data_IF_287481333535
#
_entry.id   IF_287481333535
#
_cell.length_a   1.000
_cell.length_b   1.000
_cell.length_c   1.000
_cell.angle_alpha   90.00
_cell.angle_beta   90.00
_cell.angle_gamma   90.00
#
_symmetry.space_group_name_H-M   'P 1'
#
loop_
_entity.id
_entity.type
_entity.pdbx_description
1 polymer ?
#
# COMPACT_ATOMS: atom_id res chain seq x y z
N UNK A 1 5.36 21.11 3.16
CA UNK A 1 5.00 20.16 2.71
C UNK A 1 5.17 20.36 1.33
N UNK A 2 5.58 19.44 0.47
CA UNK A 2 5.64 19.43 -0.96
C UNK A 2 4.83 18.74 -1.89
N UNK A 3 4.03 18.83 -2.26
CA UNK A 3 3.10 18.12 -3.22
C UNK A 3 3.17 17.06 -4.02
N UNK A 4 2.35 15.57 -3.87
CA UNK A 4 2.49 14.56 -3.71
C UNK A 4 3.41 14.46 -5.53
N UNK A 5 4.33 13.40 -5.33
CA UNK A 5 5.09 13.27 -6.74
C UNK A 5 4.17 12.70 -7.92
N UNK A 6 3.25 11.97 -7.67
CA UNK A 6 2.26 11.76 -8.61
C UNK A 6 0.88 12.14 -9.02
N UNK A 7 0.62 13.33 -8.32
CA UNK A 7 -0.25 14.28 -8.37
C UNK A 7 0.16 15.60 -9.03
N UNK A 8 -1.11 16.13 -9.56
CA UNK A 8 -0.93 18.04 -10.18
C UNK A 8 -0.56 19.15 -8.89
N UNK A 9 0.17 20.21 -9.03
CA UNK A 9 -0.26 21.05 -7.96
C UNK A 9 -1.45 21.55 -7.15
N UNK A 10 -1.99 22.06 -5.82
CA UNK A 10 -2.62 22.37 -5.44
C UNK A 10 -3.88 21.36 -4.57
N UNK A 11 -3.05 20.08 -4.39
CA UNK A 11 -3.77 19.25 -3.80
C UNK A 11 -3.41 19.63 -1.91
N UNK A 12 -1.94 19.93 -1.67
CA UNK A 12 -1.57 20.15 -0.49
C UNK A 12 -2.55 21.80 -0.25
N UNK A 13 -2.52 21.17 1.37
CA UNK A 13 -4.10 22.15 1.65
C UNK A 13 -5.36 22.68 1.23
N UNK A 14 -6.00 21.56 0.38
CA UNK A 14 -6.93 22.11 -0.07
C UNK A 14 -7.78 21.21 0.46
N UNK A 15 -9.21 22.33 1.04
CA UNK A 15 -9.99 21.85 1.90
C UNK A 15 -11.04 21.38 1.31
N UNK A 16 -11.16 19.70 1.42
CA UNK A 16 -12.08 18.97 0.72
C UNK A 16 -13.34 18.89 1.49
N UNK A 17 -13.26 19.08 3.02
CA UNK A 17 -14.39 19.35 3.62
C UNK A 17 -15.25 20.60 3.17
N UNK A 18 -14.74 21.46 3.12
CA UNK A 18 -15.29 22.86 2.26
C UNK A 18 -15.65 22.83 1.08
N UNK A 19 -15.05 21.74 0.16
CA UNK A 19 -15.25 22.37 -1.35
C UNK A 19 -16.56 20.89 -1.13
N UNK A 20 -16.59 19.79 -0.77
CA UNK A 20 -17.57 18.94 -0.58
C UNK A 20 -18.94 18.80 0.13
N UNK A 21 -18.81 19.83 0.93
CA UNK A 21 -19.77 20.09 1.88
C UNK A 21 -19.92 19.20 2.86
N UNK A 22 -19.31 17.96 3.09
CA UNK A 22 -19.31 16.78 4.11
C UNK A 22 -17.93 16.79 4.77
N UNK A 23 -18.45 16.02 5.79
CA UNK A 23 -16.74 15.47 6.64
C UNK A 23 -16.07 14.49 5.64
N UNK A 24 -14.76 14.95 5.45
CA UNK A 24 -13.76 14.20 4.98
C UNK A 24 -12.67 13.57 5.67
N UNK A 25 -12.61 12.72 5.00
CA UNK A 25 -10.92 12.19 5.61
C UNK A 25 -10.07 11.93 4.36
N UNK A 26 -8.66 11.91 4.45
CA UNK A 26 -7.91 11.79 3.59
C UNK A 26 -6.67 11.13 3.87
N UNK A 27 -6.53 10.02 3.21
CA UNK A 27 -5.35 9.18 3.39
C UNK A 27 -4.58 8.46 2.47
N UNK A 28 -3.43 7.82 2.37
CA UNK A 28 -2.60 7.29 1.10
C UNK A 28 -3.48 6.14 0.57
N UNK A 29 -3.38 5.77 -0.62
CA UNK A 29 -3.95 4.80 -1.25
C UNK A 29 -4.04 3.41 -1.04
N UNK A 30 -2.07 3.33 -0.71
CA UNK A 30 -1.60 2.07 -0.48
C UNK A 30 -2.35 1.56 1.15
N UNK A 31 -2.29 2.77 1.67
CA UNK A 31 -3.04 2.86 3.16
C UNK A 31 -4.54 2.51 3.23
N UNK A 32 -5.31 2.66 2.03
CA UNK A 32 -6.67 2.91 2.15
C UNK A 32 -6.70 0.91 1.57
N UNK A 33 -6.31 0.66 0.37
CA UNK A 33 -6.26 -0.71 -0.16
C UNK A 33 -5.42 -1.46 1.36
N UNK A 34 -5.12 -1.22 2.40
CA UNK A 34 -4.17 -2.14 2.99
C UNK A 34 -5.58 -1.59 3.99
N UNK A 35 -6.22 -1.16 4.98
CA UNK A 35 -6.97 -0.95 5.47
C UNK A 35 -8.62 -1.82 5.18
N UNK A 36 -8.61 -2.20 3.68
CA UNK A 36 -9.79 -2.90 3.54
C UNK A 36 -9.11 -4.60 3.47
N UNK A 37 -8.08 -4.69 3.24
CA UNK A 37 -7.71 -6.23 2.93
C UNK A 37 -7.05 -7.06 4.10
N UNK A 38 -6.61 -5.69 5.04
CA UNK A 38 -6.01 -6.47 6.54
C UNK A 38 -7.43 -7.47 7.49
N UNK A 39 -7.04 -8.24 7.72
CA UNK A 39 -8.39 -9.81 8.65
C UNK A 39 -7.73 -9.65 10.02
N UNK A 40 -6.29 -9.86 10.26
CA UNK A 40 -5.33 -10.12 11.03
C UNK A 40 -3.95 -9.90 11.15
N UNK A 41 -3.62 -10.02 12.53
CA UNK A 41 -2.06 -10.06 12.68
C UNK A 41 -1.37 -8.88 12.17
N UNK A 42 0.08 -8.76 11.54
CA UNK A 42 0.52 -7.81 11.32
C UNK A 42 0.81 -7.98 9.80
N UNK A 43 0.01 -7.16 9.29
CA UNK A 43 0.11 -7.11 7.57
C UNK A 43 0.89 -6.01 7.13
N UNK A 44 1.87 -6.79 5.86
CA UNK A 44 2.54 -5.75 4.79
C UNK A 44 1.52 -5.14 3.97
N UNK A 45 1.11 -4.28 3.29
CA UNK A 45 0.65 -4.07 2.24
C UNK A 45 1.27 -3.79 1.20
N UNK A 46 1.59 -4.27 -0.21
CA UNK A 46 2.55 -3.59 -1.29
C UNK A 46 1.55 -3.17 -2.48
N UNK A 47 1.84 -2.45 -2.95
CA UNK A 47 1.08 -1.89 -4.45
C UNK A 47 1.99 -1.70 -5.53
N UNK A 48 1.49 -3.00 -6.56
CA UNK A 48 2.29 -2.63 -7.73
C UNK A 48 1.74 -1.67 -8.93
N UNK A 49 2.25 -1.05 -8.65
CA UNK A 49 1.97 -0.11 -9.89
C UNK A 49 2.52 0.63 -11.08
N UNK A 50 2.39 2.07 -11.17
CA UNK A 50 3.92 2.24 -11.71
C UNK A 50 4.35 2.11 -10.89
N UNK A 51 4.36 3.04 -9.62
CA UNK A 51 5.63 2.81 -8.63
C UNK A 51 5.11 1.69 -7.88
N UNK A 52 5.73 1.97 -6.29
CA UNK A 52 5.29 1.16 -4.94
C UNK A 52 4.83 1.87 -4.14
N UNK A 53 3.49 1.53 -3.97
CA UNK A 53 2.85 1.70 -3.00
C UNK A 53 3.09 1.35 -1.32
N UNK A 54 2.99 1.36 -0.48
CA UNK A 54 3.19 0.42 0.47
C UNK A 54 2.16 0.87 2.01
N UNK A 55 1.87 0.34 3.14
CA UNK A 55 1.63 0.30 4.13
C UNK A 55 1.47 -0.80 5.13
N UNK A 56 1.84 -0.55 6.41
CA UNK A 56 1.76 -1.30 7.50
C UNK A 56 0.27 -1.37 8.53
N UNK A 57 -0.29 -2.83 8.69
CA UNK A 57 -1.55 -2.90 9.26
C UNK A 57 -1.10 -3.74 10.71
N UNK A 58 -1.26 -3.56 11.89
CA UNK A 58 -1.19 -4.18 12.72
C UNK A 58 -2.01 -3.69 13.91
N UNK A 59 -3.15 -4.72 14.91
CA UNK A 59 -4.60 -4.66 15.66
C UNK A 59 -5.18 -3.47 14.89
N UNK A 60 -5.07 -2.21 15.74
CA UNK A 60 -5.82 -1.29 15.44
C UNK A 60 -4.81 0.42 14.63
N UNK A 61 -3.72 -0.21 14.25
CA UNK A 61 -2.78 1.09 13.78
C UNK A 61 -2.74 0.83 12.20
N UNK A 62 -2.48 2.01 11.72
CA UNK A 62 -2.23 1.65 9.73
C UNK A 62 -1.39 3.26 9.51
N UNK A 63 -0.20 2.16 9.57
CA UNK A 63 1.46 2.78 9.33
C UNK A 63 1.22 3.25 7.58
N UNK A 64 0.93 4.12 7.08
CA UNK A 64 1.42 4.64 5.54
C UNK A 64 3.00 4.62 5.19
N UNK A 65 3.57 3.61 4.13
CA UNK A 65 5.17 3.90 4.11
C UNK A 65 5.15 4.14 2.71
N UNK A 66 6.75 4.88 2.92
CA UNK A 66 7.64 5.35 1.10
C UNK A 66 8.09 4.30 0.97
N UNK A 67 7.73 3.15 0.88
CA UNK A 67 8.85 2.63 0.33
C UNK A 67 9.42 2.39 -0.75
N UNK A 68 8.49 2.83 -1.73
CA UNK A 68 9.51 3.30 -3.63
C UNK A 68 10.82 3.98 -3.40
N UNK A 69 10.99 4.76 -2.52
CA UNK A 69 12.61 5.29 -2.42
C UNK A 69 13.53 4.47 -1.65
N UNK A 70 13.22 3.49 -1.34
CA UNK A 70 14.28 2.82 -0.79
C UNK A 70 15.60 2.22 -1.45
N UNK A 71 16.87 2.53 -0.91
CA UNK A 71 17.61 2.08 -1.74
C UNK A 71 17.80 0.47 -2.11
N UNK A 72 18.03 0.00 -3.31
CA UNK A 72 18.36 -1.31 -3.73
C UNK A 72 19.15 -1.34 -4.30
N UNK A 73 19.25 -2.73 -5.03
CA UNK A 73 20.27 -3.13 -6.13
C UNK A 73 20.56 -2.23 -7.04
N UNK A 74 21.96 -2.20 -7.46
CA UNK A 74 23.18 -1.08 -8.05
C UNK A 74 22.45 -0.04 -7.83
N UNK A 75 22.59 0.25 -6.85
CA UNK A 75 22.01 1.77 -6.03
C UNK A 75 21.25 2.47 -6.25
N UNK A 76 20.16 1.61 -6.88
CA UNK A 76 18.62 2.05 -7.51
C UNK A 76 17.42 2.16 -6.18
N UNK A 77 16.65 3.11 -6.77
CA UNK A 77 15.35 2.84 -5.52
C UNK A 77 14.74 1.23 -6.23
N UNK A 78 14.08 0.47 -4.99
CA UNK A 78 13.21 0.04 -5.25
C UNK A 78 12.01 -0.38 -6.37
N UNK A 79 11.28 1.22 -6.36
CA UNK A 79 10.50 0.95 -7.56
C UNK A 79 10.85 0.93 -8.68
N UNK A 80 12.17 1.11 -9.04
CA UNK A 80 12.64 1.30 -10.54
C UNK A 80 13.02 -0.13 -10.80
N UNK A 81 12.73 -1.58 -9.76
CA UNK A 81 12.67 -2.89 -9.75
C UNK A 81 11.27 -3.55 -10.27
N UNK A 82 10.52 -3.00 -9.05
CA UNK A 82 9.16 -3.39 -8.95
C UNK A 82 8.27 -2.92 -9.32
N UNK A 83 8.31 -1.58 -9.26
CA UNK A 83 7.50 -0.86 -10.80
C UNK A 83 7.46 -1.13 -12.25
N UNK A 84 6.80 -0.25 -13.44
CA UNK A 84 6.36 -0.59 -14.44
C UNK A 84 7.73 -0.61 -15.42
N UNK A 85 9.06 0.41 -15.24
CA UNK A 85 10.48 0.98 -15.59
C UNK A 85 10.75 -0.81 -15.47
N UNK A 86 10.69 -1.29 -14.05
CA UNK A 86 11.58 -2.82 -13.98
C UNK A 86 10.93 -3.74 -14.84
N UNK A 87 9.83 -3.57 -14.44
CA UNK A 87 8.98 -4.98 -15.61
C UNK A 87 9.27 -4.84 -17.14
N UNK A 88 9.41 -3.47 -17.57
CA UNK A 88 9.82 -3.73 -19.15
C UNK A 88 11.37 -3.75 -19.54
N UNK A 89 12.15 -3.43 -18.55
CA UNK A 89 13.44 -4.19 -18.49
C UNK A 89 13.50 -5.13 -18.36
N UNK A 90 13.08 -5.78 -17.05
CA UNK A 90 13.60 -7.10 -17.39
C UNK A 90 12.66 -7.89 -17.62
N UNK A 91 11.34 -7.93 -18.58
CA UNK A 91 10.51 -8.61 -18.59
C UNK A 91 9.72 -9.38 -17.96
N UNK A 92 8.78 -9.54 -17.95
CA UNK A 92 7.42 -10.28 -16.80
C UNK A 92 7.97 -11.49 -16.11
N UNK A 93 9.11 -12.21 -16.45
CA UNK A 93 9.47 -13.17 -15.87
C UNK A 93 10.61 -13.29 -14.89
N UNK A 94 11.47 -13.10 -15.34
CA UNK A 94 12.46 -12.07 -14.29
C UNK A 94 11.97 -10.86 -13.34
N UNK A 95 11.19 -10.37 -13.51
CA UNK A 95 10.59 -9.02 -13.01
C UNK A 95 9.79 -9.96 -12.06
N UNK A 96 9.22 -10.73 -11.93
CA UNK A 96 8.14 -11.58 -11.23
C UNK A 96 9.07 -12.50 -10.33
N UNK A 97 10.22 -12.88 -10.35
CA UNK A 97 11.20 -13.57 -9.61
C UNK A 97 11.44 -12.54 -8.80
N UNK A 98 12.28 -11.19 -9.66
CA UNK A 98 12.68 -9.76 -8.42
C UNK A 98 11.70 -9.33 -7.42
N UNK A 99 10.18 -9.46 -8.06
CA UNK A 99 9.15 -9.07 -7.07
C UNK A 99 8.45 -10.11 -6.05
N UNK A 100 9.16 -11.41 -6.28
CA UNK A 100 9.14 -12.32 -5.17
C UNK A 100 10.23 -12.43 -4.02
N UNK A 101 11.33 -12.16 -4.69
CA UNK A 101 12.33 -11.68 -3.94
C UNK A 101 12.42 -11.07 -2.77
N UNK A 102 12.19 -9.26 -3.52
CA UNK A 102 12.07 -8.13 -2.74
C UNK A 102 10.77 -8.81 -1.21
N UNK A 103 9.45 -8.78 -1.83
CA UNK A 103 8.12 -8.94 -1.44
C UNK A 103 8.80 -10.41 -0.06
N UNK A 104 9.43 -11.35 -0.06
CA UNK A 104 9.98 -11.96 0.71
C UNK A 104 11.13 -11.36 1.80
N UNK A 105 12.07 -10.71 1.19
CA UNK A 105 12.25 -9.67 2.04
C UNK A 105 11.84 -8.73 3.17
N UNK A 106 10.75 -7.80 2.47
CA UNK A 106 10.38 -7.15 3.22
C UNK A 106 9.16 -7.90 4.33
N UNK A 107 8.74 -9.05 3.92
CA UNK A 107 7.69 -9.68 4.73
C UNK A 107 9.03 -10.28 6.46
N UNK A 108 10.22 -9.98 5.69
CA UNK A 108 11.13 -10.91 7.23
C UNK A 108 11.35 -9.48 7.43
N UNK A 109 11.64 -8.22 6.74
CA UNK A 109 11.85 -7.22 7.54
C UNK A 109 10.65 -6.27 8.38
N UNK A 110 9.49 -6.28 7.98
CA UNK A 110 8.95 -6.00 9.10
C UNK A 110 8.15 -6.90 9.88
N UNK A 111 8.60 -7.73 9.78
CA UNK A 111 8.25 -9.26 10.40
C UNK A 111 7.13 -9.58 10.23
N UNK A 112 6.04 -9.42 9.16
CA UNK A 112 4.77 -9.34 8.89
C UNK A 112 4.07 -10.81 8.80
N UNK A 113 3.33 -11.14 9.27
CA UNK A 113 2.83 -12.45 9.19
C UNK A 113 1.77 -12.46 7.85
N UNK A 114 1.57 -11.57 7.29
CA UNK A 114 1.00 -11.57 6.12
C UNK A 114 1.70 -10.78 4.63
N UNK A 115 2.16 -11.01 3.80
CA UNK A 115 1.88 -9.44 2.62
C UNK A 115 0.49 -9.53 1.83
N UNK A 116 0.18 -8.61 1.80
CA UNK A 116 -0.86 -8.64 0.42
C UNK A 116 -0.40 -7.74 -0.29
N UNK A 117 -0.14 -7.87 -1.53
CA UNK A 117 -0.17 -7.77 -3.21
C UNK A 117 -1.00 -6.95 -3.52
N UNK A 118 -1.08 -6.00 -3.86
CA UNK A 118 -2.50 -5.09 -5.01
C UNK A 118 -1.54 -4.66 -5.58
N UNK A 119 -2.52 -3.66 -6.61
CA UNK A 119 -1.95 -2.68 -7.47
C UNK A 119 -1.96 -3.20 -8.97
N UNK A 120 -2.28 -2.47 -10.33
CA UNK A 120 -2.80 -2.78 -11.39
C UNK A 120 -1.92 -4.09 -11.80
N UNK A 121 -0.51 -4.03 -11.64
CA UNK A 121 0.80 -5.20 -12.06
C UNK A 121 0.43 -6.15 -11.30
N UNK A 122 -0.11 -6.31 -10.23
CA UNK A 122 -0.73 -7.56 -9.40
C UNK A 122 -1.14 -8.93 -9.89
N UNK A 123 -1.69 -8.84 -11.27
CA UNK A 123 -2.63 -9.62 -11.67
C UNK A 123 -1.29 -10.35 -12.92
N UNK A 124 -0.50 -9.82 -12.93
CA UNK A 124 1.13 -10.42 -13.51
C UNK A 124 1.43 -11.93 -12.84
N UNK A 125 1.26 -11.61 -11.55
CA UNK A 125 2.09 -12.55 -10.32
C UNK A 125 1.11 -13.95 -11.08
N UNK A 126 1.58 -15.17 -11.04
CA UNK A 126 0.75 -16.62 -11.54
C UNK A 126 0.84 -17.08 -9.79
N UNK A 127 2.19 -17.45 -9.28
CA UNK A 127 1.96 -17.70 -8.05
C UNK A 127 2.72 -17.25 -6.95
N UNK A 128 1.70 -17.52 -6.01
CA UNK A 128 2.84 -16.52 -4.43
C UNK A 128 3.10 -17.87 -3.29
N UNK A 129 4.29 -17.01 -2.79
CA UNK A 129 4.97 -18.45 -1.91
C UNK A 129 3.60 -17.67 -0.38
N UNK A 130 3.95 -18.48 0.72
CA UNK A 130 3.39 -18.64 1.51
C UNK A 130 3.06 -17.94 2.66
N UNK A 131 2.11 -16.89 2.90
CA UNK A 131 1.69 -16.21 3.00
C UNK A 131 1.59 -14.54 2.49
N UNK A 132 2.02 -14.94 1.45
CA UNK A 132 1.40 -13.54 0.53
C UNK A 132 0.48 -13.91 -0.14
N UNK A 133 -0.63 -12.65 -0.38
CA UNK A 133 -1.75 -13.04 -1.03
C UNK A 133 -1.89 -11.79 -1.95
N UNK A 134 -3.22 -12.07 -3.23
CA UNK A 134 -3.74 -11.73 -3.95
C UNK A 134 -4.13 -10.44 -3.57
N UNK A 135 -4.26 -9.20 -3.19
CA UNK A 135 -5.56 -8.08 -3.17
C UNK A 135 -6.71 -7.68 -4.02
N UNK A 136 -7.26 -7.52 -3.83
CA UNK A 136 -8.52 -7.00 -4.89
C UNK A 136 -8.25 -5.11 -5.06
N UNK A 137 -8.51 -4.64 -5.87
CA UNK A 137 -8.52 -3.50 -6.10
C UNK A 137 -9.79 -2.48 -5.08
N UNK A 138 -10.94 -3.62 -5.38
CA UNK A 138 -12.56 -3.14 -4.29
C UNK A 138 -12.01 -2.80 -3.01
N UNK A 139 -11.12 -3.33 -2.69
CA UNK A 139 -10.47 -3.63 -0.96
C UNK A 139 -10.16 -1.77 -0.62
N UNK A 140 -9.75 -0.82 -1.38
CA UNK A 140 -9.72 0.54 -1.92
C UNK A 140 -11.54 0.82 -1.04
N UNK A 141 -12.63 0.17 -1.59
CA UNK A 141 -13.60 0.87 -1.04
C UNK A 141 -14.26 0.52 0.34
N UNK A 142 -13.33 -1.04 0.50
CA UNK A 142 -13.68 -1.46 1.94
C UNK A 142 -12.94 -0.43 2.63
N UNK A 143 -11.33 -0.33 2.62
CA UNK A 143 -11.13 0.43 3.23
C UNK A 143 -11.31 1.82 3.51
N UNK A 144 -12.10 2.50 2.32
CA UNK A 144 -12.58 3.94 3.01
C UNK A 144 -13.94 3.60 4.19
N UNK A 145 -14.36 2.85 4.02
CA UNK A 145 -15.81 2.56 5.12
C UNK A 145 -14.88 2.19 6.32
N UNK A 146 -13.67 1.55 6.41
CA UNK A 146 -13.15 1.18 7.66
C UNK A 146 -12.54 2.10 8.22
N UNK A 147 -12.37 3.06 7.26
CA UNK A 147 -11.80 4.41 8.30
C UNK A 147 -12.67 5.25 8.81
N UNK A 148 -13.62 5.23 8.71
CA UNK A 148 -14.70 5.74 9.56
C UNK A 148 -15.69 4.76 10.77
N UNK A 149 -15.25 3.74 11.02
CA UNK A 149 -15.41 2.82 11.82
C UNK A 149 -15.40 3.33 13.26
N UNK A 150 -15.62 3.08 14.18
CA UNK A 150 -16.17 3.32 15.23
C UNK A 150 -15.59 2.57 16.20
N UNK A 151 -14.72 2.50 17.41
CA UNK A 151 -15.12 1.69 18.46
C UNK A 151 -16.43 1.77 19.40
N UNK A 152 -16.79 0.75 19.06
CA UNK A 152 -18.40 0.75 19.98
C UNK A 152 -18.56 1.24 21.78
N UNK A 153 -17.79 0.89 22.06
CA UNK A 153 -17.20 1.24 23.57
C UNK A 153 -16.73 2.40 23.84
N UNK A 154 -15.71 2.69 23.19
CA UNK A 154 -15.48 4.40 23.46
C UNK A 154 -15.71 5.46 22.64
N UNK A 155 -16.37 5.09 21.89
CA UNK A 155 -16.89 5.77 20.36
C UNK A 155 -15.96 6.88 19.74
N UNK A 156 -14.76 6.47 19.75
CA UNK A 156 -13.29 7.10 19.41
C UNK A 156 -13.20 6.29 17.96
N UNK A 157 -12.77 6.64 16.71
CA UNK A 157 -12.41 5.82 15.90
C UNK A 157 -11.77 4.55 15.71
N UNK A 158 -11.96 3.49 15.07
CA UNK A 158 -11.37 2.40 15.35
C UNK A 158 -9.76 2.89 15.41
N UNK A 159 -9.42 2.95 13.79
CA UNK A 159 -8.23 3.08 13.43
C UNK A 159 -7.71 4.26 13.37
N UNK A 160 -6.18 4.00 14.43
CA UNK A 160 -4.82 5.21 14.60
C UNK A 160 -4.00 5.17 13.52
N UNK A 161 -4.38 5.73 12.59
CA UNK A 161 -3.54 6.37 11.20
C UNK A 161 -1.97 6.93 12.05
N UNK A 162 -0.71 6.12 11.90
CA UNK A 162 0.44 7.05 12.22
C UNK A 162 0.77 7.98 11.35
#
# INVERSE_FOLDING_TARGET
MKDPKHLGKGWVGFNFSRALKKRTRVINDAAMQALGSHIRGRMLFLGLGTGLGAALVWSKNLLPLELGDLPYRDHRKIEDWLGINGLERLGEKAWREEVLYCVTQLKLSFVADTVVLGGGNVKKMKHLPRGVKRGDNRNAFLGGRRLWEIDRKTGIPRWRIL
#
